data_IF_770525510522
#
_entry.id   IF_770525510522
#
_cell.length_a   1.000
_cell.length_b   1.000
_cell.length_c   1.000
_cell.angle_alpha   90.00
_cell.angle_beta   90.00
_cell.angle_gamma   90.00
#
_symmetry.space_group_name_H-M   'P 1'
#
loop_
_entity.id
_entity.type
_entity.pdbx_description
1 polymer ?
#
# COMPACT_ATOMS: atom_id res chain seq x y z
N UNK A 1 1.88 -15.73 -19.92
CA UNK A 1 1.59 -15.76 -18.83
C UNK A 1 0.24 -14.77 -18.59
N UNK A 2 -0.75 -15.46 -18.00
CA UNK A 2 -1.61 -14.14 -17.64
C UNK A 2 -1.14 -12.94 -16.50
N UNK A 3 -0.97 -11.68 -17.03
CA UNK A 3 -0.56 -10.33 -15.91
C UNK A 3 -1.84 -9.64 -15.96
N UNK A 4 -1.90 -9.45 -14.54
CA UNK A 4 -3.32 -8.63 -14.08
C UNK A 4 -2.75 -7.42 -13.01
N UNK A 5 -2.57 -6.36 -13.30
CA UNK A 5 -2.03 -5.42 -12.72
C UNK A 5 -3.32 -4.67 -12.23
N UNK A 6 -3.95 -4.68 -10.85
CA UNK A 6 -5.47 -3.45 -10.60
C UNK A 6 -4.87 -2.25 -10.33
N UNK A 7 -5.32 -1.21 -10.64
CA UNK A 7 -5.72 0.25 -10.20
C UNK A 7 -6.65 0.17 -9.09
N UNK A 8 -6.26 0.76 -7.86
CA UNK A 8 -6.67 0.91 -7.19
C UNK A 8 -7.89 2.74 -7.47
N UNK A 9 -9.03 3.07 -7.28
CA UNK A 9 -9.63 4.43 -7.38
C UNK A 9 -11.10 4.00 -6.63
N UNK A 10 -10.99 4.67 -5.64
CA UNK A 10 -12.50 5.51 -5.18
C UNK A 10 -13.68 6.57 -5.54
N UNK A 11 -12.44 7.21 -7.06
CA UNK A 11 -13.67 7.87 -8.05
C UNK A 11 -13.40 7.95 -9.49
N UNK A 12 -13.87 7.51 -10.79
CA UNK A 12 -13.46 8.29 -11.64
C UNK A 12 -12.17 8.75 -12.35
N UNK A 13 -11.25 8.47 -12.35
CA UNK A 13 -9.99 9.05 -12.97
C UNK A 13 -9.66 8.32 -14.63
N UNK A 14 -8.51 9.09 -14.78
CA UNK A 14 -8.20 8.26 -16.19
C UNK A 14 -7.39 7.87 -16.18
N UNK A 15 -7.59 6.42 -16.49
CA UNK A 15 -7.01 5.05 -16.56
C UNK A 15 -6.15 4.75 -17.97
N UNK A 16 -4.90 3.73 -17.48
CA UNK A 16 -4.37 3.26 -18.69
C UNK A 16 -5.21 2.74 -19.71
N UNK A 17 -4.91 2.73 -21.10
CA UNK A 17 -5.42 1.81 -22.54
C UNK A 17 -4.56 0.47 -22.25
N UNK A 18 -3.67 0.27 -21.44
CA UNK A 18 -3.19 -1.38 -21.81
C UNK A 18 -3.90 -2.02 -20.91
N UNK A 19 -4.24 -3.45 -21.68
CA UNK A 19 -5.40 -4.31 -20.72
C UNK A 19 -4.79 -4.90 -19.95
N UNK A 20 -3.08 -4.67 -19.70
CA UNK A 20 -2.37 -5.69 -18.05
C UNK A 20 -2.76 -4.90 -16.94
N UNK A 21 -3.47 -3.71 -16.92
CA UNK A 21 -4.04 -2.85 -16.07
C UNK A 21 -5.34 -2.57 -16.10
N UNK A 22 -6.02 -2.91 -14.76
CA UNK A 22 -7.59 -2.87 -14.58
C UNK A 22 -7.99 -2.01 -13.61
N UNK A 23 -8.50 -1.03 -13.88
CA UNK A 23 -9.26 -0.41 -12.87
C UNK A 23 -10.36 -0.77 -11.53
N UNK A 24 -9.93 -0.75 -11.04
CA UNK A 24 -10.62 -1.65 -9.71
C UNK A 24 -11.15 -0.65 -8.91
N UNK A 25 -12.61 -0.18 -8.31
CA UNK A 25 -13.49 0.83 -7.64
C UNK A 25 -13.96 -0.40 -5.87
N UNK A 26 -12.72 0.83 -5.32
CA UNK A 26 -12.81 0.11 -3.68
C UNK A 26 -13.81 0.91 -3.13
N UNK A 27 -13.98 0.26 -2.27
CA UNK A 27 -15.60 0.51 -1.30
C UNK A 27 -16.93 0.62 -2.26
N UNK A 28 -16.95 -0.28 -2.74
CA UNK A 28 -17.89 -0.16 -4.08
C UNK A 28 -19.59 -0.24 -3.32
N UNK A 29 -19.14 -0.59 -1.56
CA UNK A 29 -20.34 -1.43 -1.04
C UNK A 29 -20.71 -0.26 -0.46
N UNK A 30 -20.07 0.96 0.03
CA UNK A 30 -20.88 2.29 0.58
C UNK A 30 -20.94 2.94 -0.71
N UNK A 31 -20.52 2.88 -1.59
CA UNK A 31 -20.76 3.84 -2.60
C UNK A 31 -21.99 3.99 -3.72
N UNK A 32 -22.82 2.71 -3.34
CA UNK A 32 -23.93 2.59 -4.21
C UNK A 32 -23.79 1.70 -5.23
N UNK A 33 -22.44 1.25 -5.52
CA UNK A 33 -21.63 0.30 -7.02
C UNK A 33 -20.38 1.10 -7.30
N UNK A 34 -19.67 0.10 -8.55
CA UNK A 34 -18.91 1.04 -9.32
C UNK A 34 -18.85 1.62 -10.29
N UNK A 35 -17.93 2.54 -11.15
CA UNK A 35 -18.30 3.21 -12.11
C UNK A 35 -18.08 2.00 -13.47
N UNK A 36 -18.98 2.72 -14.62
CA UNK A 36 -18.83 1.89 -15.68
C UNK A 36 -17.03 1.74 -16.12
N UNK A 37 -16.92 0.30 -16.64
CA UNK A 37 -15.14 -0.46 -17.12
C UNK A 37 -14.20 -0.41 -15.58
N UNK A 38 -14.85 -0.51 -14.69
CA UNK A 38 -14.13 -0.32 -13.19
C UNK A 38 -14.72 -1.98 -12.64
N UNK A 39 -13.60 -2.72 -12.20
CA UNK A 39 -14.25 -3.89 -11.52
C UNK A 39 -14.51 -3.07 -9.86
N UNK A 40 -15.93 -3.71 -9.35
CA UNK A 40 -16.21 -3.56 -8.21
C UNK A 40 -15.28 -4.80 -7.59
N UNK A 41 -14.90 -4.03 -6.26
CA UNK A 41 -14.44 -4.30 -4.92
C UNK A 41 -15.39 -5.52 -3.99
N UNK A 42 -16.83 -5.14 -4.32
CA UNK A 42 -18.07 -6.19 -3.40
C UNK A 42 -18.55 -6.97 -3.61
N UNK A 43 -17.99 -7.87 -4.82
CA UNK A 43 -18.17 -8.71 -5.64
C UNK A 43 -17.25 -10.08 -4.75
N UNK A 44 -18.02 -11.22 -4.82
CA UNK A 44 -17.39 -12.48 -4.49
C UNK A 44 -16.30 -12.43 -3.12
N UNK A 45 -15.32 -12.74 -2.56
CA UNK A 45 -15.42 -12.77 -1.08
C UNK A 45 -14.36 -11.71 -1.08
N UNK A 46 -15.05 -10.54 -0.23
CA UNK A 46 -14.83 -9.04 -0.40
C UNK A 46 -14.82 -8.35 1.45
N UNK A 47 -14.06 -7.47 1.75
CA UNK A 47 -13.99 -6.33 2.72
C UNK A 47 -14.29 -5.02 2.09
N UNK A 48 -15.01 -4.69 0.87
CA UNK A 48 -15.46 -3.64 0.28
C UNK A 48 -16.05 -2.49 1.95
N UNK A 49 -17.00 -2.97 2.18
CA UNK A 49 -17.44 -2.31 3.07
C UNK A 49 -16.58 -1.80 4.34
N UNK A 50 -15.43 -1.65 4.12
CA UNK A 50 -14.48 -1.35 5.31
C UNK A 50 -13.60 -0.43 4.88
N UNK A 51 -13.78 0.00 3.44
CA UNK A 51 -13.02 0.49 2.76
C UNK A 51 -12.59 2.27 3.29
N UNK A 52 -13.40 2.80 4.19
CA UNK A 52 -13.27 3.23 5.22
C UNK A 52 -11.56 3.55 6.01
N UNK A 53 -11.47 2.64 6.34
CA UNK A 53 -10.50 2.22 7.36
C UNK A 53 -9.50 1.58 6.30
N UNK A 54 -9.90 0.75 5.79
CA UNK A 54 -8.41 0.03 4.50
C UNK A 54 -7.86 0.43 3.37
N UNK A 55 -8.86 1.68 3.30
CA UNK A 55 -8.62 2.16 1.73
C UNK A 55 -8.26 0.99 0.45
N UNK A 56 -7.11 1.49 -0.24
CA UNK A 56 -6.69 0.38 -1.55
C UNK A 56 -6.36 -1.18 -0.65
N UNK A 57 -6.52 -1.60 0.36
CA UNK A 57 -6.42 -2.75 1.17
C UNK A 57 -6.88 -3.66 0.66
N UNK A 58 -8.54 -2.88 0.39
CA UNK A 58 -9.98 -3.47 0.08
C UNK A 58 -9.51 -4.10 -1.85
N UNK A 59 -9.13 -3.22 -2.81
CA UNK A 59 -8.47 -4.13 -3.40
C UNK A 59 -7.52 -5.34 -3.37
N UNK A 60 -6.67 -5.30 -2.31
CA UNK A 60 -5.45 -5.98 -2.35
C UNK A 60 -6.54 -7.60 -1.98
N UNK A 61 -7.18 -7.33 -0.92
CA UNK A 61 -7.75 -8.50 -0.84
C UNK A 61 -9.02 -9.11 -1.82
N UNK A 62 -9.67 -7.92 -2.52
CA UNK A 62 -10.22 -8.68 -3.33
C UNK A 62 -9.64 -9.23 -4.31
N UNK A 63 -8.14 -8.98 -4.95
CA UNK A 63 -7.43 -9.70 -5.50
C UNK A 63 -6.97 -11.03 -5.54
N UNK A 64 -6.49 -11.15 -3.82
CA UNK A 64 -5.87 -12.23 -3.17
C UNK A 64 -7.32 -13.09 -3.39
N UNK A 65 -8.20 -13.36 -2.94
CA UNK A 65 -9.44 -13.78 -3.29
C UNK A 65 -10.05 -14.02 -4.41
N UNK A 66 -10.11 -13.52 -5.55
CA UNK A 66 -10.71 -13.62 -7.11
C UNK A 66 -10.44 -13.18 -7.96
N UNK A 67 -9.02 -13.02 -8.20
CA UNK A 67 -7.91 -12.80 -9.69
C UNK A 67 -7.03 -14.40 -9.22
N UNK A 68 -7.45 -14.94 -10.54
CA UNK A 68 -6.43 -16.32 -10.59
C UNK A 68 -5.56 -15.52 -11.74
N UNK A 69 -4.59 -14.97 -11.90
CA UNK A 69 -3.82 -14.25 -12.56
C UNK A 69 -1.89 -15.09 -12.10
N UNK A 70 -1.39 -15.43 -13.16
CA UNK A 70 -0.10 -15.77 -12.56
C UNK A 70 1.03 -14.83 -12.19
N UNK A 71 0.71 -13.40 -12.55
CA UNK A 71 1.51 -12.32 -12.08
C UNK A 71 0.46 -11.38 -11.79
N UNK A 72 0.11 -10.98 -10.49
CA UNK A 72 -0.86 -10.48 -9.68
C UNK A 72 0.38 -9.00 -9.19
N UNK A 73 -0.73 -7.62 -9.23
CA UNK A 73 -0.15 -6.57 -9.01
C UNK A 73 -1.14 -5.24 -8.46
N UNK A 74 -0.85 -4.20 -7.42
CA UNK A 74 -1.29 -3.34 -7.17
C UNK A 74 -0.74 -2.05 -7.19
N UNK A 75 -1.56 -0.81 -8.58
CA UNK A 75 -1.38 0.57 -8.38
C UNK A 75 -2.32 1.26 -7.70
N UNK A 76 -1.60 2.32 -7.82
CA UNK A 76 -3.04 3.50 -6.98
C UNK A 76 -3.54 4.35 -8.83
N UNK A 77 -4.44 4.97 -8.47
CA UNK A 77 -5.12 5.57 -9.76
C UNK A 77 -3.78 6.96 -10.09
N UNK A 78 -3.06 7.57 -8.93
CA UNK A 78 -2.64 8.68 -9.27
C UNK A 78 -1.34 8.30 -9.05
N UNK A 79 -0.49 7.02 -9.07
CA UNK A 79 0.64 6.74 -8.78
C UNK A 79 0.77 4.98 -9.49
N UNK A 80 1.58 5.11 -10.57
CA UNK A 80 1.85 3.84 -11.11
C UNK A 80 3.41 3.55 -10.74
N UNK A 81 3.68 1.96 -10.65
CA UNK A 81 5.16 2.01 -11.49
C UNK A 81 5.39 1.50 -13.06
N UNK A 82 6.97 2.40 -13.02
CA UNK A 82 7.06 3.04 -14.31
C UNK A 82 8.58 3.47 -14.48
N UNK A 83 8.98 2.88 -15.79
CA UNK A 83 10.40 2.70 -16.05
C UNK A 83 10.72 4.38 -16.41
N UNK A 84 9.82 5.22 -17.55
CA UNK A 84 9.80 6.18 -17.70
C UNK A 84 8.28 7.51 -17.61
N UNK A 85 9.02 7.92 -15.83
CA UNK A 85 7.57 8.57 -15.66
C UNK A 85 7.51 9.72 -15.89
N UNK A 86 8.72 10.17 -16.85
CA UNK A 86 8.01 12.02 -17.51
C UNK A 86 6.92 11.18 -18.64
N UNK A 87 6.83 10.16 -18.98
CA UNK A 87 6.14 9.88 -20.52
C UNK A 87 4.06 9.63 -19.72
N UNK A 88 4.23 9.76 -18.23
CA UNK A 88 2.98 9.82 -17.75
C UNK A 88 2.59 8.08 -18.04
N UNK A 89 1.04 7.86 -18.67
CA UNK A 89 0.95 6.71 -18.43
C UNK A 89 1.27 5.68 -19.88
N UNK A 90 1.94 6.69 -20.72
CA UNK A 90 2.90 5.80 -21.72
C UNK A 90 4.01 5.29 -21.10
N UNK A 91 4.33 5.32 -20.18
CA UNK A 91 5.28 5.07 -19.39
C UNK A 91 5.45 4.03 -17.89
N UNK A 92 4.67 3.67 -17.87
CA UNK A 92 4.14 2.44 -16.97
C UNK A 92 4.80 1.65 -17.20
N UNK A 93 5.51 0.57 -16.31
CA UNK A 93 5.56 -0.65 -16.99
C UNK A 93 4.89 -1.62 -17.34
N UNK A 94 5.11 -1.58 -18.92
CA UNK A 94 4.35 -2.85 -19.93
C UNK A 94 4.76 -4.20 -19.41
N UNK A 95 3.67 -5.03 -20.23
CA UNK A 95 3.68 -6.60 -19.76
C UNK A 95 4.98 -7.04 -19.88
N UNK A 96 5.64 -6.56 -21.10
CA UNK A 96 7.05 -7.20 -21.63
C UNK A 96 7.99 -6.88 -20.77
N UNK A 97 8.08 -5.34 -20.00
CA UNK A 97 8.79 -5.14 -19.03
C UNK A 97 8.85 -5.71 -17.63
N UNK A 98 7.70 -6.06 -16.47
CA UNK A 98 7.06 -6.52 -15.65
C UNK A 98 7.50 -8.33 -16.01
N UNK A 99 7.58 -9.07 -16.89
CA UNK A 99 7.98 -10.33 -17.09
C UNK A 99 9.50 -10.37 -17.24
N UNK A 100 10.16 -9.15 -17.71
CA UNK A 100 11.74 -9.64 -17.93
C UNK A 100 11.92 -8.96 -16.32
N UNK A 101 11.77 -8.64 -15.57
CA UNK A 101 12.17 -8.12 -14.35
C UNK A 101 11.20 -8.57 -13.68
N UNK A 102 10.31 -9.75 -13.61
CA UNK A 102 10.26 -10.95 -12.55
C UNK A 102 11.44 -12.49 -12.85
N UNK A 103 11.57 -11.95 -13.98
CA UNK A 103 12.61 -13.29 -14.35
C UNK A 103 13.50 -12.89 -13.62
N UNK A 104 14.56 -12.34 -12.74
CA UNK A 104 15.31 -11.97 -11.95
C UNK A 104 15.22 -11.41 -10.41
N UNK A 105 13.45 -10.89 -10.37
CA UNK A 105 13.33 -10.70 -9.40
C UNK A 105 12.09 -11.35 -8.66
N UNK A 106 11.89 -11.27 -7.61
CA UNK A 106 10.74 -11.62 -6.51
C UNK A 106 9.63 -10.70 -6.84
N UNK A 107 10.05 -10.38 -6.85
CA UNK A 107 8.89 -8.57 -6.80
C UNK A 107 9.27 -7.32 -7.16
N UNK A 108 8.47 -6.48 -7.51
CA UNK A 108 8.74 -5.13 -8.22
C UNK A 108 7.94 -4.51 -7.31
N UNK A 109 8.72 -3.14 -6.88
CA UNK A 109 8.48 -2.44 -5.62
C UNK A 109 8.46 -1.01 -6.14
N UNK A 110 8.03 -0.07 -5.53
CA UNK A 110 8.39 1.94 -5.93
C UNK A 110 9.87 1.88 -5.37
N UNK A 111 10.21 2.91 -5.55
CA UNK A 111 11.27 3.74 -5.04
C UNK A 111 11.22 3.46 -3.18
N UNK A 112 12.07 3.09 -2.33
CA UNK A 112 11.76 3.68 -0.92
C UNK A 112 11.69 5.55 -0.95
N UNK A 113 10.96 5.75 -0.26
CA UNK A 113 10.97 7.05 0.78
C UNK A 113 12.20 7.20 1.81
N UNK A 114 12.75 8.32 1.85
CA UNK A 114 13.98 8.87 2.87
C UNK A 114 12.90 9.48 3.91
N UNK A 115 13.47 9.60 4.77
CA UNK A 115 13.11 10.33 6.15
C UNK A 115 14.28 11.67 6.34
N UNK A 116 15.42 10.39 6.48
CA UNK A 116 16.97 11.25 6.94
C UNK A 116 16.88 11.86 8.24
N UNK A 117 15.79 12.75 8.94
CA UNK A 117 15.83 13.02 10.08
C UNK A 117 14.92 12.40 11.33
N UNK A 118 14.10 10.94 10.63
CA UNK A 118 13.45 10.33 11.25
C UNK A 118 12.99 8.66 10.96
N UNK A 119 13.36 8.17 12.24
CA UNK A 119 12.87 6.25 11.73
C UNK A 119 11.41 6.19 11.25
N UNK A 120 11.28 5.12 10.97
CA UNK A 120 9.70 4.86 10.57
C UNK A 120 9.03 4.52 11.21
N UNK A 121 9.24 4.59 12.40
CA UNK A 121 8.73 4.71 13.82
C UNK A 121 8.34 6.07 14.14
N UNK A 122 9.36 6.80 14.55
CA UNK A 122 9.20 7.91 14.90
C UNK A 122 8.49 9.24 13.97
N UNK A 123 8.50 8.93 12.56
CA UNK A 123 7.47 9.28 11.76
C UNK A 123 5.97 9.19 11.64
N UNK A 124 5.87 7.67 12.25
CA UNK A 124 4.43 7.40 12.23
C UNK A 124 4.09 8.14 13.26
N UNK A 125 4.84 8.02 14.47
CA UNK A 125 3.81 8.48 15.48
C UNK A 125 3.45 9.95 15.74
N UNK A 126 4.65 10.71 14.89
CA UNK A 126 4.45 12.56 14.86
C UNK A 126 3.61 12.93 13.75
N UNK A 127 2.91 11.74 12.71
CA UNK A 127 1.79 11.84 11.64
C UNK A 127 0.59 11.73 12.05
N UNK A 128 0.48 10.31 13.05
CA UNK A 128 -0.77 9.42 13.15
C UNK A 128 -0.51 9.13 15.16
N UNK A 129 -2.12 8.55 15.18
CA UNK A 129 -1.89 7.84 16.69
C UNK A 129 -0.96 6.70 16.90
N UNK A 130 0.00 6.41 18.03
CA UNK A 130 0.75 5.82 18.50
C UNK A 130 -0.05 4.48 18.30
N UNK A 131 -1.14 4.30 19.18
CA UNK A 131 -1.18 3.21 19.91
C UNK A 131 -1.76 1.98 18.71
N UNK A 132 -2.11 2.16 17.56
CA UNK A 132 -2.15 1.40 16.44
C UNK A 132 -0.78 0.73 15.81
N UNK A 133 0.04 0.98 15.85
CA UNK A 133 1.54 0.70 15.77
C UNK A 133 2.14 -0.12 16.35
N UNK A 134 2.02 -0.05 17.67
CA UNK A 134 2.11 -0.72 19.09
C UNK A 134 1.47 -2.05 19.00
N UNK A 135 0.09 -1.97 18.42
CA UNK A 135 -0.52 -3.24 18.75
C UNK A 135 -0.56 -3.89 17.87
N UNK A 136 0.03 -3.45 16.64
CA UNK A 136 0.67 -3.93 15.11
C UNK A 136 1.68 -4.96 15.89
N UNK A 137 3.03 -4.06 16.43
CA UNK A 137 3.92 -5.13 16.78
C UNK A 137 3.64 -5.84 18.27
N UNK A 138 2.11 -5.50 18.81
CA UNK A 138 2.29 -6.86 19.86
C UNK A 138 1.28 -7.73 19.07
N UNK A 139 0.61 -7.78 18.24
CA UNK A 139 -0.14 -8.85 17.29
C UNK A 139 0.85 -9.69 16.44
N UNK A 140 2.14 -8.98 16.03
CA UNK A 140 3.07 -9.62 15.21
C UNK A 140 4.04 -10.39 15.84
N UNK A 141 4.33 -9.97 17.28
CA UNK A 141 5.14 -10.86 18.66
C UNK A 141 4.31 -11.93 18.99
N UNK A 142 2.94 -12.11 18.78
CA UNK A 142 1.97 -13.27 19.33
C UNK A 142 1.55 -14.24 18.37
N UNK A 143 1.51 -13.66 16.75
CA UNK A 143 0.84 -14.68 16.11
C UNK A 143 1.93 -14.98 15.04
N UNK A 144 3.18 -14.24 14.91
CA UNK A 144 4.45 -13.93 13.56
C UNK A 144 5.30 -13.73 14.44
N UNK A 145 5.37 -14.25 15.24
CA UNK A 145 6.84 -13.78 16.41
C UNK A 145 8.27 -13.91 15.50
N UNK A 146 8.16 -15.21 14.29
CA UNK A 146 9.61 -14.92 13.73
C UNK A 146 9.64 -13.60 12.64
N UNK A 147 8.62 -12.86 12.49
CA UNK A 147 9.00 -11.62 11.75
C UNK A 147 9.26 -10.15 12.55
N UNK A 148 9.45 -10.29 13.99
CA UNK A 148 9.35 -9.76 15.10
C UNK A 148 10.43 -8.40 14.77
N UNK A 149 11.69 -9.20 14.73
CA UNK A 149 13.06 -8.65 14.73
C UNK A 149 13.13 -8.03 13.36
N UNK A 150 12.54 -8.39 12.01
CA UNK A 150 12.75 -7.70 11.00
C UNK A 150 11.37 -6.85 10.89
N UNK A 151 10.47 -6.57 12.12
CA UNK A 151 9.68 -5.71 12.31
C UNK A 151 10.48 -4.75 12.79
N UNK A 152 11.26 -5.02 14.12
CA UNK A 152 11.63 -3.75 14.67
C UNK A 152 13.09 -3.32 14.18
N UNK A 153 13.37 -3.46 13.19
CA UNK A 153 14.42 -3.36 12.93
C UNK A 153 13.90 -2.40 11.50
N UNK A 154 12.84 -2.54 11.00
CA UNK A 154 12.31 -1.51 9.91
C UNK A 154 11.75 -0.52 10.48
N UNK A 155 11.47 -0.50 12.08
CA UNK A 155 10.83 0.59 12.47
C UNK A 155 11.95 1.48 13.52
N UNK A 156 13.43 0.90 13.66
CA UNK A 156 14.57 1.80 13.11
C UNK A 156 14.96 2.42 12.18
N UNK A 157 14.66 1.93 10.90
CA UNK A 157 15.34 2.37 9.89
C UNK A 157 14.60 3.77 9.16
N UNK A 158 15.27 4.59 8.97
CA UNK A 158 14.81 5.78 8.00
C UNK A 158 14.35 6.11 6.66
N UNK A 159 14.28 4.56 6.51
CA UNK A 159 13.12 4.73 4.88
C UNK A 159 12.41 3.38 4.68
N UNK A 160 11.51 3.36 3.85
CA UNK A 160 10.57 2.24 3.29
C UNK A 160 10.20 2.19 2.32
N UNK A 161 9.02 1.17 1.94
CA UNK A 161 8.64 1.15 0.21
C UNK A 161 6.94 1.60 0.45
N UNK A 162 6.41 2.70 0.37
CA UNK A 162 5.58 3.11 0.93
C UNK A 162 4.77 3.12 -0.38
N UNK A 163 3.06 3.28 0.04
CA UNK A 163 2.12 3.19 -0.91
C UNK A 163 1.10 2.00 -0.80
N UNK A 164 1.93 0.93 -0.69
CA UNK A 164 1.17 -0.66 -1.08
C UNK A 164 1.21 -0.69 -1.97
N UNK A 165 1.70 -0.38 -2.95
CA UNK A 165 2.43 -0.51 -4.37
C UNK A 165 2.86 -2.09 -4.92
N UNK A 166 2.62 -2.78 -5.22
CA UNK A 166 3.85 -3.98 -5.62
C UNK A 166 3.43 -4.80 -6.64
N UNK A 167 4.21 -5.35 -7.24
CA UNK A 167 3.75 -6.58 -8.48
C UNK A 167 4.75 -7.54 -8.48
N UNK A 168 4.06 -9.06 -8.39
CA UNK A 168 4.80 -10.40 -8.03
C UNK A 168 4.23 -11.63 -8.59
N UNK A 169 4.99 -12.72 -8.94
CA UNK A 169 4.06 -13.80 -8.74
C UNK A 169 2.86 -14.13 -8.53
N UNK A 170 1.80 -14.27 -8.99
CA UNK A 170 0.17 -14.95 -7.64
C UNK A 170 0.59 -15.24 -6.87
N UNK A 171 1.19 -16.72 -6.73
CA UNK A 171 1.72 -16.94 -5.48
C UNK A 171 1.91 -16.56 -4.24
N UNK A 172 3.12 -15.88 -4.54
CA UNK A 172 4.18 -14.93 -3.79
C UNK A 172 3.00 -13.65 -2.92
N UNK A 173 2.22 -13.31 -4.07
CA UNK A 173 1.19 -12.26 -3.47
C UNK A 173 -0.34 -12.64 -2.55
N UNK A 174 -0.53 -13.89 -3.12
CA UNK A 174 -1.76 -14.70 -2.39
C UNK A 174 -0.71 -14.94 -0.90
N UNK A 175 0.21 -15.66 -0.52
CA UNK A 175 1.01 -15.45 0.59
C UNK A 175 0.77 -14.44 1.58
N UNK A 176 1.73 -13.38 1.08
CA UNK A 176 1.65 -11.68 1.46
C UNK A 176 0.30 -11.38 1.61
N UNK A 177 -0.39 -11.59 0.83
CA UNK A 177 -1.81 -11.31 1.24
C UNK A 177 -2.63 -12.19 2.67
N UNK A 178 -2.47 -13.44 2.31
CA UNK A 178 -3.02 -13.99 3.43
C UNK A 178 -1.95 -13.64 5.05
N UNK A 179 -0.90 -12.80 4.66
CA UNK A 179 -0.02 -13.13 6.12
C UNK A 179 -0.17 -11.54 6.67
N UNK A 180 -0.47 -10.24 5.83
CA UNK A 180 -0.60 -9.31 6.22
C UNK A 180 -2.20 -8.75 6.44
N UNK A 181 -3.14 -9.31 6.08
CA UNK A 181 -4.67 -9.33 5.72
C UNK A 181 -4.51 -10.26 7.72
N UNK A 182 -4.23 -11.68 8.35
CA UNK A 182 -3.87 -12.26 9.36
C UNK A 182 -3.79 -11.14 10.45
N UNK A 183 -2.72 -10.64 9.96
CA UNK A 183 -1.71 -9.14 11.00
C UNK A 183 -2.92 -8.16 11.10
N UNK A 184 -4.04 -7.60 10.01
CA UNK A 184 -4.58 -6.01 10.30
C UNK A 184 -5.93 -6.53 10.83
N UNK A 185 -6.02 -7.94 10.64
CA UNK A 185 -7.63 -8.01 11.46
C UNK A 185 -7.41 -8.40 12.70
N UNK A 186 -6.36 -8.93 13.03
CA UNK A 186 -6.15 -9.44 14.73
C UNK A 186 -6.11 -7.49 15.04
N UNK A 187 -4.83 -6.77 14.22
CA UNK A 187 -5.06 -5.28 15.24
C UNK A 187 -6.47 -4.29 15.17
N UNK A 188 -7.60 -4.78 14.22
CA UNK A 188 -8.58 -4.04 13.98
C UNK A 188 -9.35 -5.04 15.29
N UNK A 189 -9.54 -6.01 15.62
CA UNK A 189 -10.26 -6.49 16.66
C UNK A 189 -9.84 -6.09 17.93
N UNK A 190 -8.68 -5.52 18.22
CA UNK A 190 -7.93 -4.96 19.57
C UNK A 190 -7.47 -3.31 19.64
N UNK A 191 -7.98 -2.43 18.63
CA UNK A 191 -8.35 -0.79 18.96
C UNK A 191 -9.72 -0.37 18.60
N UNK A 192 -9.74 0.49 19.46
CA UNK A 192 -10.93 1.50 19.33
C UNK A 192 -10.73 2.34 18.14
N UNK A 193 -11.26 2.62 16.89
CA UNK A 193 -10.96 4.14 16.62
C UNK A 193 -12.38 4.68 15.93
N UNK A 194 -13.29 4.16 16.79
CA UNK A 194 -15.10 5.14 17.15
C UNK A 194 -14.59 6.45 17.20
N UNK A 195 -13.90 7.00 17.73
CA UNK A 195 -13.68 8.45 17.58
C UNK A 195 -12.14 9.18 16.92
N UNK A 196 -12.38 8.30 16.00
CA UNK A 196 -11.05 8.87 15.44
C UNK A 196 -11.67 9.74 14.16
N UNK A 197 -11.06 10.89 13.77
CA UNK A 197 -11.38 11.28 12.32
C UNK A 197 -11.33 10.62 11.13
N UNK A 198 -12.06 11.42 9.90
CA UNK A 198 -11.88 10.56 8.75
C UNK A 198 -10.71 10.08 8.63
N UNK A 199 -9.53 10.88 8.64
CA UNK A 199 -8.09 10.72 8.41
C UNK A 199 -7.86 9.60 8.82
N UNK A 200 -7.70 9.43 10.27
CA UNK A 200 -6.93 8.76 11.09
C UNK A 200 -7.88 7.91 11.10
N UNK A 201 -9.21 7.46 11.00
CA UNK A 201 -9.62 6.25 10.88
C UNK A 201 -9.39 5.05 9.57
N UNK A 202 -9.01 5.26 8.84
CA UNK A 202 -7.56 4.96 7.77
C UNK A 202 -6.37 4.30 8.25
N UNK A 203 -6.14 4.34 9.27
CA UNK A 203 -5.20 3.67 10.13
C UNK A 203 -4.70 2.41 9.42
N UNK A 204 -5.27 1.12 9.22
CA UNK A 204 -4.72 -0.07 8.79
C UNK A 204 -4.17 0.14 7.43
N UNK A 205 -4.89 1.39 6.23
CA UNK A 205 -3.75 1.56 5.27
C UNK A 205 -2.64 2.10 5.49
N UNK A 206 -2.31 2.80 6.68
CA UNK A 206 -0.97 3.41 7.17
C UNK A 206 -0.23 2.38 7.68
N UNK A 207 -0.75 1.45 8.60
CA UNK A 207 -0.09 0.34 9.58
C UNK A 207 0.39 -0.49 8.17
N UNK A 208 -0.26 -0.82 6.95
CA UNK A 208 0.27 -1.87 6.02
C UNK A 208 1.32 -0.97 5.33
N UNK A 209 1.54 -0.32 5.22
CA UNK A 209 2.68 0.65 4.02
C UNK A 209 3.87 -0.13 4.80
N UNK A 210 4.30 -0.24 6.03
CA UNK A 210 5.45 -1.19 6.31
C UNK A 210 5.40 -2.59 6.53
N UNK A 211 4.53 -3.18 6.32
CA UNK A 211 4.27 -4.90 6.68
C UNK A 211 4.93 -5.62 5.37
N UNK A 212 5.02 -4.68 3.91
CA UNK A 212 5.33 -5.32 3.17
C UNK A 212 6.71 -5.55 3.03
N UNK A 213 7.75 -4.34 3.58
CA UNK A 213 9.07 -4.17 3.67
C UNK A 213 9.68 -5.64 4.68
N UNK A 214 8.81 -5.39 6.14
CA UNK A 214 9.20 -6.81 6.75
C UNK A 214 9.07 -8.25 6.02
N UNK A 215 7.55 -8.28 5.37
CA UNK A 215 7.87 -9.54 4.47
C UNK A 215 8.96 -9.97 3.56
N UNK A 216 9.23 -8.62 2.70
CA UNK A 216 10.31 -9.04 1.83
C UNK A 216 11.76 -9.76 2.69
N UNK A 217 11.74 -9.01 3.87
CA UNK A 217 13.32 -9.14 4.32
C UNK A 217 12.93 -10.03 5.15
N UNK A 218 11.83 -10.75 5.72
CA UNK A 218 12.39 -12.36 6.54
C UNK A 218 12.23 -13.17 5.50
N UNK A 219 11.51 -13.39 4.64
CA UNK A 219 11.14 -14.02 3.42
C UNK A 219 13.07 -13.99 2.56
N UNK A 220 13.57 -12.80 3.01
CA UNK A 220 14.88 -12.68 1.80
C UNK A 220 14.25 -13.21 0.12
N UNK A 221 13.40 -12.03 -0.30
CA UNK A 221 12.49 -11.75 -1.53
C UNK A 221 13.90 -10.92 -2.70
N UNK A 222 14.07 -11.18 -3.08
CA UNK A 222 15.24 -10.16 -4.51
C UNK A 222 13.93 -9.17 -4.90
N UNK A 223 14.27 -8.12 -4.39
CA UNK A 223 13.33 -7.38 -5.05
C UNK A 223 13.93 -5.93 -6.22
N UNK A 224 13.48 -5.25 -6.59
CA UNK A 224 13.42 -4.42 -7.96
C UNK A 224 12.28 -3.05 -7.46
N UNK A 225 13.99 -1.68 -7.36
CA UNK A 225 12.85 -0.48 -7.32
C UNK A 225 12.76 -0.04 -8.31
N UNK A 226 11.75 0.42 -8.78
CA UNK A 226 11.57 1.25 -10.08
C UNK A 226 10.98 2.76 -9.39
N UNK A 227 10.92 3.74 -10.38
CA UNK A 227 10.45 4.97 -10.12
C UNK A 227 8.97 5.20 -10.12
N UNK A 228 8.40 5.62 -9.13
CA UNK A 228 6.79 6.21 -9.50
C UNK A 228 6.53 7.17 -10.26
N UNK A 229 6.08 6.94 -11.00
CA UNK A 229 4.97 7.76 -12.20
C UNK A 229 3.70 8.81 -11.14
N UNK A 230 3.71 10.04 -11.30
CA UNK A 230 2.65 10.47 -10.52
C UNK A 230 1.73 11.44 -11.42
N UNK A 231 0.52 11.26 -11.67
CA UNK A 231 -0.50 11.89 -12.05
C UNK A 231 -0.31 13.35 -11.68
N UNK A 232 -0.34 13.43 -10.92
CA UNK A 232 -0.79 14.78 -10.16
C UNK A 232 0.71 15.80 -9.40
N UNK A 233 1.00 16.69 -9.69
CA UNK A 233 1.92 17.88 -9.63
C UNK A 233 2.33 17.75 -7.66
N UNK A 234 3.36 17.19 -7.48
CA UNK A 234 3.85 16.80 -6.02
C UNK A 234 3.99 18.15 -4.95
N UNK A 235 3.46 18.64 -3.92
CA UNK A 235 3.79 19.57 -3.47
C UNK A 235 4.94 19.26 -2.68
N UNK A 236 5.99 19.07 -2.93
CA UNK A 236 7.39 18.46 -2.27
C UNK A 236 7.51 19.85 -1.11
N UNK A 237 7.79 21.02 -1.68
CA UNK A 237 7.94 22.19 -0.26
C UNK A 237 6.75 22.80 0.85
N UNK A 238 5.71 22.14 0.39
CA UNK A 238 4.72 22.05 1.64
C UNK A 238 4.73 20.15 2.38
N UNK A 239 4.95 19.05 2.27
CA UNK A 239 5.23 18.73 2.29
C UNK A 239 6.93 18.38 3.43
N UNK A 240 7.68 18.76 3.14
CA UNK A 240 9.12 18.96 3.73
C UNK A 240 8.40 20.11 4.95
N UNK A 241 7.95 21.08 5.16
CA UNK A 241 7.45 22.19 6.03
C UNK A 241 6.41 21.37 6.98
N UNK A 242 5.49 20.57 6.45
CA UNK A 242 4.86 20.02 7.42
C UNK A 242 5.36 18.66 8.47
N UNK A 243 6.50 18.21 7.56
CA UNK A 243 7.06 17.07 8.20
C UNK A 243 7.62 17.69 9.31
N UNK A 244 9.06 19.42 9.28
CA UNK A 244 9.58 19.39 9.86
C UNK A 244 8.71 20.47 11.10
N UNK A 245 7.37 20.65 11.06
CA UNK A 245 6.57 21.22 11.86
C UNK A 245 5.83 20.18 12.82
N UNK A 246 5.69 18.49 12.53
CA UNK A 246 5.63 17.77 13.18
C UNK A 246 6.20 17.22 14.18
N UNK A 247 7.54 17.46 13.43
CA UNK A 247 8.48 16.73 14.44
C UNK A 247 8.88 18.02 15.92
N UNK A 248 9.26 19.22 15.45
CA UNK A 248 9.21 20.02 16.32
C UNK A 248 8.21 20.79 17.06
N UNK A 249 7.21 20.69 16.56
CA UNK A 249 5.89 21.64 16.99
C UNK A 249 4.80 20.43 17.38
N UNK A 250 4.79 19.44 17.99
CA UNK A 250 3.85 18.20 18.27
C UNK A 250 2.40 18.93 18.61
N UNK A 251 2.04 19.26 19.08
CA UNK A 251 0.55 20.42 19.48
C UNK A 251 -0.09 20.83 18.35
N UNK A 252 0.90 21.08 17.11
CA UNK A 252 0.23 21.67 15.52
C UNK A 252 -0.71 20.55 15.16
N UNK A 253 -2.16 21.47 14.35
CA UNK A 253 -2.34 20.87 13.22
C UNK A 253 -1.58 20.01 12.39
N UNK A 254 -2.38 18.43 12.71
CA UNK A 254 -1.36 17.38 12.10
C UNK A 254 -2.22 17.15 10.22
N UNK A 255 -1.31 17.64 10.00
CA UNK A 255 -1.68 18.10 7.53
C UNK A 255 -0.48 17.01 7.48
N UNK A 256 -1.04 15.69 7.08
CA UNK A 256 -0.25 14.77 6.34
C UNK A 256 -0.54 14.52 5.20
N UNK A 257 -1.36 14.67 4.61
CA UNK A 257 -1.94 14.35 3.05
C UNK A 257 -1.95 15.63 2.17
N UNK A 258 -1.27 15.97 0.74
CA UNK A 258 -1.61 17.07 0.18
C UNK A 258 -1.69 16.58 -1.17
#
# INVERSE_FOLDING_TARGET
>A
MKVQIYVAAHKPYQMPQDPTYRPIFVGAAIHGGAPQNYQPDNVGDNISASNPNFNELTAMYWIWKNCHADVKGLNQYRRYLSEAPKRKLAGILSMTEIESLLQQYDVIVPKKRHYYIESNYSHYVHAHHREPLDMMRTVISERHAAYLDDFDQLMHQTSAHMFNMMIMAGPKFDDYAKWVFDILFAVCDRIDIADYDVQEARVFGYLSEFLLDVWINHNQLKYVEVPVMYMEKQQLPAKAYNLLKRKFFPQAAKRTHF
#
